data_IF_156091458555
#
_entry.id   IF_156091458555
#
_cell.length_a   1.000
_cell.length_b   1.000
_cell.length_c   1.000
_cell.angle_alpha   90.00
_cell.angle_beta   90.00
_cell.angle_gamma   90.00
#
_symmetry.space_group_name_H-M   'P 1'
#
loop_
_entity.id
_entity.type
_entity.pdbx_description
1 polymer ?
#
# COMPACT_ATOMS: atom_id res chain seq x y z
N UNK A 1 43.56 -1.82 -3.61
CA UNK A 1 43.99 -2.79 -4.62
C UNK A 1 44.32 -3.76 -4.64
N UNK A 2 44.77 -4.44 -3.55
CA UNK A 2 44.91 -5.60 -3.04
C UNK A 2 43.76 -6.56 -2.82
N UNK A 3 43.09 -6.09 -2.41
CA UNK A 3 41.29 -7.12 -2.33
C UNK A 3 40.98 -7.23 -3.60
N UNK A 4 41.02 -6.30 -4.97
CA UNK A 4 40.57 -6.73 -6.44
C UNK A 4 41.21 -7.53 -7.17
N UNK A 5 42.75 -7.88 -6.54
CA UNK A 5 43.57 -9.08 -6.99
C UNK A 5 43.18 -10.18 -6.55
N UNK A 6 43.07 -10.02 -5.00
CA UNK A 6 43.28 -11.51 -4.52
C UNK A 6 41.16 -11.64 -5.21
N UNK A 7 40.41 -11.31 -5.31
CA UNK A 7 39.15 -11.74 -5.97
C UNK A 7 39.53 -12.19 -7.34
N UNK A 8 40.24 -11.59 -7.85
CA UNK A 8 40.43 -11.40 -9.41
C UNK A 8 41.39 -12.76 -9.10
N UNK A 9 42.14 -13.64 -8.23
CA UNK A 9 42.88 -14.60 -8.52
C UNK A 9 42.27 -15.53 -7.82
N UNK A 10 40.77 -15.68 -7.03
CA UNK A 10 39.98 -16.21 -6.27
C UNK A 10 39.50 -16.59 -7.73
N UNK A 11 38.42 -15.96 -8.91
CA UNK A 11 38.23 -15.97 -9.80
C UNK A 11 38.94 -16.49 -10.77
N UNK A 12 39.85 -16.65 -10.90
CA UNK A 12 41.07 -17.04 -11.95
C UNK A 12 40.97 -18.53 -11.59
N UNK A 13 41.34 -18.53 -10.46
CA UNK A 13 41.77 -20.21 -10.06
C UNK A 13 40.13 -20.86 -9.81
N UNK A 14 39.42 -20.29 -10.13
CA UNK A 14 37.75 -21.28 -10.45
C UNK A 14 37.27 -21.48 -11.21
N UNK A 15 37.57 -20.59 -12.60
CA UNK A 15 37.19 -20.37 -13.38
C UNK A 15 38.35 -21.61 -14.40
N UNK A 16 39.68 -21.96 -13.98
CA UNK A 16 40.99 -22.59 -14.63
C UNK A 16 40.22 -24.05 -13.90
N UNK A 17 39.17 -24.78 -13.46
CA UNK A 17 39.04 -26.24 -13.23
C UNK A 17 38.15 -26.33 -14.37
N UNK A 18 37.70 -25.47 -14.68
CA UNK A 18 36.55 -26.05 -15.90
C UNK A 18 36.96 -26.42 -16.91
N UNK A 19 36.42 -27.76 -17.78
CA UNK A 19 37.15 -27.45 -19.64
C UNK A 19 36.15 -26.35 -20.05
N UNK A 20 36.94 -26.40 -21.32
CA UNK A 20 36.33 -25.39 -22.56
C UNK A 20 35.28 -24.99 -22.79
N UNK A 21 34.42 -27.02 -23.06
CA UNK A 21 33.24 -26.73 -23.38
C UNK A 21 32.27 -26.33 -22.21
N UNK A 22 32.39 -26.64 -20.61
CA UNK A 22 31.80 -26.52 -19.65
C UNK A 22 31.49 -25.04 -19.28
N UNK A 23 33.16 -24.20 -19.59
CA UNK A 23 33.25 -22.74 -19.80
C UNK A 23 32.04 -21.97 -20.62
N UNK A 24 32.09 -22.70 -21.58
CA UNK A 24 31.28 -22.12 -23.10
C UNK A 24 29.47 -22.28 -22.59
N UNK A 25 29.01 -23.23 -21.49
CA UNK A 25 27.93 -22.88 -20.65
C UNK A 25 27.62 -22.16 -19.48
N UNK A 26 28.49 -20.98 -19.30
CA UNK A 26 28.28 -20.19 -18.47
C UNK A 26 27.23 -18.76 -18.54
N UNK A 27 27.73 -18.71 -20.23
CA UNK A 27 27.39 -17.49 -20.65
C UNK A 27 25.54 -18.10 -20.91
N UNK A 28 25.11 -18.95 -21.33
CA UNK A 28 24.02 -19.90 -21.61
C UNK A 28 23.41 -19.51 -20.42
N UNK A 29 23.93 -20.00 -18.66
CA UNK A 29 23.32 -20.28 -17.70
C UNK A 29 23.08 -18.33 -16.73
N UNK A 30 23.80 -17.52 -16.97
CA UNK A 30 24.09 -15.91 -17.13
C UNK A 30 22.80 -15.67 -18.10
N UNK A 31 22.41 -16.12 -19.05
CA UNK A 31 21.37 -15.70 -19.67
C UNK A 31 20.31 -15.77 -19.04
N UNK A 32 20.21 -17.18 -19.05
CA UNK A 32 18.69 -17.56 -17.98
C UNK A 32 18.36 -17.64 -16.56
N UNK A 33 19.95 -16.86 -15.89
CA UNK A 33 19.20 -16.27 -14.49
C UNK A 33 19.39 -14.85 -15.07
N UNK A 34 19.34 -14.05 -15.43
CA UNK A 34 19.00 -12.83 -16.12
C UNK A 34 17.65 -12.87 -16.44
N UNK A 35 16.74 -13.91 -17.36
CA UNK A 35 15.61 -13.79 -17.82
C UNK A 35 14.86 -14.18 -16.23
N UNK A 36 15.51 -14.93 -15.77
CA UNK A 36 14.68 -15.58 -14.35
C UNK A 36 14.36 -14.44 -13.41
N UNK A 37 15.58 -13.41 -13.31
CA UNK A 37 15.16 -12.00 -12.37
C UNK A 37 14.37 -11.15 -13.30
N UNK A 38 14.44 -10.58 -14.86
CA UNK A 38 13.56 -10.48 -15.62
C UNK A 38 12.51 -10.12 -15.29
N UNK A 39 11.55 -11.62 -15.62
CA UNK A 39 10.51 -12.21 -15.31
C UNK A 39 9.97 -12.11 -13.81
N UNK A 40 10.84 -11.98 -12.67
CA UNK A 40 10.24 -11.97 -11.49
C UNK A 40 9.76 -10.46 -11.04
N UNK A 41 10.90 -9.55 -11.74
CA UNK A 41 10.43 -7.94 -11.88
C UNK A 41 9.49 -7.60 -12.25
N UNK A 42 9.03 -8.36 -13.89
CA UNK A 42 7.77 -8.18 -14.29
C UNK A 42 6.32 -8.44 -14.08
N UNK A 43 6.62 -9.47 -13.23
CA UNK A 43 5.54 -10.67 -11.92
C UNK A 43 5.06 -9.58 -10.93
N UNK A 44 6.00 -8.96 -10.53
CA UNK A 44 6.12 -7.99 -9.26
C UNK A 44 5.22 -6.59 -9.61
N UNK A 45 5.74 -5.88 -11.39
CA UNK A 45 5.10 -4.83 -11.34
C UNK A 45 3.83 -5.28 -11.78
N UNK A 46 3.28 -5.82 -12.83
CA UNK A 46 2.02 -6.28 -12.64
C UNK A 46 0.86 -6.61 -11.46
N UNK A 47 1.65 -7.07 -10.31
CA UNK A 47 0.91 -6.93 -9.62
C UNK A 47 0.56 -5.89 -8.50
N UNK A 48 1.71 -4.49 -8.51
CA UNK A 48 1.54 -3.44 -8.64
C UNK A 48 0.48 -2.85 -9.22
N UNK A 49 0.52 -3.14 -10.46
CA UNK A 49 -0.45 -2.14 -11.39
C UNK A 49 -2.00 -2.94 -10.98
N UNK A 50 -2.78 -3.87 -10.76
CA UNK A 50 -3.80 -4.60 -10.64
C UNK A 50 -3.76 -4.00 -8.87
N UNK A 51 -3.06 -3.61 -7.95
CA UNK A 51 -3.44 -3.31 -6.84
C UNK A 51 -4.00 -2.03 -7.28
N UNK A 52 -3.02 -1.07 -7.36
CA UNK A 52 -3.35 0.44 -8.29
C UNK A 52 -4.53 0.53 -8.32
N UNK A 53 -5.25 -0.36 -9.51
CA UNK A 53 -6.48 -0.37 -10.28
C UNK A 53 -7.48 -0.18 -9.28
N UNK A 54 -7.12 -1.17 -8.27
CA UNK A 54 -8.22 -1.42 -7.42
C UNK A 54 -8.67 -0.47 -6.35
N UNK A 55 -7.19 -0.16 -5.82
CA UNK A 55 -7.15 0.89 -4.50
C UNK A 55 -7.37 2.43 -5.20
N UNK A 56 -7.81 2.60 -6.55
CA UNK A 56 -7.86 3.50 -7.46
C UNK A 56 -9.73 3.69 -7.67
N UNK A 57 -10.43 2.50 -6.86
CA UNK A 57 -11.45 2.18 -6.77
C UNK A 57 -12.22 2.90 -5.51
N UNK A 58 -11.49 2.26 -4.33
CA UNK A 58 -11.94 2.46 -3.60
C UNK A 58 -11.14 4.29 -2.71
N UNK A 59 -10.21 4.71 -3.17
CA UNK A 59 -10.06 6.18 -3.44
C UNK A 59 -11.46 7.28 -4.36
N UNK A 60 -11.56 6.72 -5.48
CA UNK A 60 -12.80 7.69 -6.07
C UNK A 60 -14.20 7.27 -5.35
N UNK A 61 -14.28 6.02 -4.64
CA UNK A 61 -15.41 5.88 -3.65
C UNK A 61 -15.85 6.63 -2.65
N UNK A 62 -14.23 6.99 -2.28
CA UNK A 62 -14.27 8.08 -0.72
C UNK A 62 -14.42 9.40 -1.33
N UNK A 63 -13.70 9.81 -2.04
CA UNK A 63 -14.01 10.88 -3.17
C UNK A 63 -15.28 11.36 -3.02
N UNK A 64 -16.56 10.72 -3.73
CA UNK A 64 -17.36 10.74 -4.00
C UNK A 64 -18.04 11.18 -2.83
N UNK A 65 -17.99 10.10 -1.37
CA UNK A 65 -18.93 10.29 -0.24
C UNK A 65 -18.23 11.41 0.34
N UNK A 66 -17.20 12.28 0.37
CA UNK A 66 -16.35 13.20 1.11
C UNK A 66 -16.97 14.70 -0.14
N UNK A 67 -17.28 14.92 -1.57
CA UNK A 67 -17.32 16.12 -2.00
C UNK A 67 -18.89 16.32 -1.47
N UNK A 68 -18.67 17.96 -0.68
CA UNK A 68 -18.97 18.62 -0.49
C UNK A 68 -20.30 19.01 -1.02
N UNK A 69 -20.92 18.63 -2.19
CA UNK A 69 -21.82 19.52 -3.02
C UNK A 69 -23.24 18.40 -3.01
N UNK A 70 -23.29 17.48 -2.01
CA UNK A 70 -24.97 17.15 -2.09
C UNK A 70 -25.36 16.73 -0.41
N UNK A 71 -26.17 17.15 0.25
CA UNK A 71 -26.54 17.09 1.75
C UNK A 71 -25.83 15.35 1.84
N UNK A 72 -25.55 15.34 2.78
CA UNK A 72 -24.74 13.83 3.40
C UNK A 72 -25.67 12.87 3.18
N UNK A 73 -27.11 13.05 4.29
CA UNK A 73 -27.85 12.00 4.43
C UNK A 73 -29.11 11.86 2.72
N UNK A 74 -28.89 12.46 2.07
CA UNK A 74 -29.21 11.84 0.65
C UNK A 74 -28.35 10.59 0.26
N UNK A 75 -27.00 10.96 0.40
CA UNK A 75 -25.85 10.12 -0.43
C UNK A 75 -25.76 8.61 0.18
N UNK A 76 -25.77 8.78 1.30
CA UNK A 76 -26.03 7.61 2.04
C UNK A 76 -27.17 6.56 1.87
N UNK A 77 -28.40 7.21 0.94
CA UNK A 77 -29.57 6.51 0.63
C UNK A 77 -29.39 5.97 -0.87
N UNK A 78 -28.25 6.74 -1.67
CA UNK A 78 -28.23 5.87 -2.72
C UNK A 78 -26.99 5.33 -3.34
N UNK A 79 -26.12 5.09 -1.98
CA UNK A 79 -24.77 4.36 -2.14
C UNK A 79 -25.76 2.57 -2.37
N UNK A 80 -25.26 2.29 -3.16
CA UNK A 80 -25.91 1.04 -3.37
C UNK A 80 -25.02 -0.44 -2.25
N UNK A 81 -25.72 -1.34 -1.21
CA UNK A 81 -25.09 -2.15 -0.79
C UNK A 81 -23.87 -3.13 -1.62
N UNK A 82 -24.52 -3.29 -2.99
CA UNK A 82 -23.27 -3.89 -3.74
C UNK A 82 -21.68 -2.99 -4.00
N UNK A 83 -22.28 -1.64 -3.99
CA UNK A 83 -20.54 -0.68 -4.30
C UNK A 83 -19.79 -0.91 -3.08
N UNK A 84 -20.08 -1.40 -1.94
CA UNK A 84 -19.37 -1.48 -0.59
C UNK A 84 -19.40 -3.09 -0.69
N UNK A 85 -20.37 -3.80 -0.96
CA UNK A 85 -19.50 -4.78 -0.81
C UNK A 85 -18.36 -5.62 -1.99
N UNK A 86 -18.43 -4.34 -3.13
CA UNK A 86 -17.37 -4.74 -4.13
C UNK A 86 -16.11 -4.40 -3.82
N UNK A 87 -16.18 -3.14 -2.69
CA UNK A 87 -14.83 -2.74 -1.96
C UNK A 87 -14.32 -3.48 -1.04
N UNK A 88 -15.26 -4.08 -0.34
CA UNK A 88 -14.66 -4.78 0.75
C UNK A 88 -14.25 -6.13 0.35
N UNK A 89 -14.57 -6.62 -1.20
CA UNK A 89 -14.18 -7.98 -1.79
C UNK A 89 -12.80 -7.82 -2.36
N UNK A 90 -12.80 -6.48 -3.42
CA UNK A 90 -11.43 -5.85 -3.61
C UNK A 90 -10.53 -5.66 -2.83
N UNK A 91 -10.29 -5.20 -1.92
CA UNK A 91 -9.14 -5.21 -0.54
C UNK A 91 -9.25 -6.53 0.06
N UNK A 92 -10.42 -7.69 0.14
CA UNK A 92 -9.87 -8.78 0.47
C UNK A 92 -8.68 -9.01 -0.48
N UNK A 93 -9.38 -9.39 -1.57
CA UNK A 93 -8.58 -10.18 -2.81
C UNK A 93 -7.37 -9.74 -3.25
N UNK A 94 -6.89 -8.18 -2.53
CA UNK A 94 -5.85 -7.83 -3.60
C UNK A 94 -4.72 -6.19 -2.64
N UNK A 95 -5.77 -6.44 -0.82
CA UNK A 95 -5.15 -5.64 -0.09
C UNK A 95 -3.80 -6.83 0.43
N UNK A 96 -3.03 -6.20 1.40
CA UNK A 96 -2.56 -7.03 2.53
C UNK A 96 -3.42 -7.19 3.72
N UNK A 97 -2.84 -8.22 4.14
CA UNK A 97 -3.86 -8.37 5.52
C UNK A 97 -3.41 -7.14 6.56
N UNK A 98 -2.50 -6.46 6.52
CA UNK A 98 -2.67 -5.38 7.60
C UNK A 98 -4.05 -4.59 7.49
N UNK A 99 -3.60 -3.87 5.72
CA UNK A 99 -4.98 -2.97 5.18
C UNK A 99 -6.04 -3.93 4.87
N UNK A 100 -6.38 -4.56 4.98
CA UNK A 100 -7.90 -5.22 5.56
C UNK A 100 -7.90 -5.35 6.62
N UNK A 101 -7.77 -5.37 7.77
CA UNK A 101 -7.70 -5.24 8.90
C UNK A 101 -8.38 -3.91 9.51
N UNK A 102 -7.64 -2.96 8.75
CA UNK A 102 -7.77 -1.63 8.73
C UNK A 102 -9.00 -1.24 8.33
N UNK A 103 -9.01 -1.37 7.26
CA UNK A 103 -10.56 -1.63 6.52
C UNK A 103 -12.04 -2.33 7.55
N UNK A 104 -11.88 -3.54 7.91
CA UNK A 104 -12.18 -4.04 9.24
C UNK A 104 -12.34 -3.28 10.73
N UNK A 105 -11.72 -2.67 11.25
CA UNK A 105 -11.82 -1.73 12.12
C UNK A 105 -12.73 -0.15 11.67
N UNK A 106 -12.25 0.12 10.62
CA UNK A 106 -13.15 1.31 10.14
C UNK A 106 -14.25 0.65 9.80
N UNK A 107 -14.84 -0.16 9.32
CA UNK A 107 -16.21 -0.37 9.11
C UNK A 107 -16.87 -0.35 10.36
N UNK A 108 -16.24 -1.06 11.73
CA UNK A 108 -16.94 -1.24 12.84
C UNK A 108 -17.05 0.23 13.39
N UNK A 109 -16.20 0.59 13.32
CA UNK A 109 -15.92 2.17 13.83
C UNK A 109 -17.23 3.06 13.26
N UNK A 110 -17.37 2.57 12.34
CA UNK A 110 -18.38 3.79 11.58
C UNK A 110 -20.27 3.11 12.04
N UNK A 111 -19.99 1.92 12.08
CA UNK A 111 -21.14 1.16 12.19
C UNK A 111 -21.33 0.91 13.33
N UNK A 112 -20.71 0.69 14.06
CA UNK A 112 -21.28 0.54 15.76
C UNK A 112 -22.12 1.89 16.41
N UNK A 113 -22.90 1.43 16.73
CA UNK A 113 -23.69 3.01 17.84
C UNK A 113 -22.90 2.69 18.89
N UNK A 114 -22.73 1.48 19.61
CA UNK A 114 -22.04 1.66 20.95
C UNK A 114 -20.77 2.62 21.14
N UNK A 115 -20.00 2.32 19.77
CA UNK A 115 -18.46 3.22 19.73
C UNK A 115 -19.27 4.93 19.66
N UNK A 116 -20.07 5.06 18.94
CA UNK A 116 -21.02 6.93 18.77
C UNK A 116 -21.16 7.15 19.87
N UNK A 117 -21.42 6.21 21.27
CA UNK A 117 -21.97 6.65 22.34
C UNK A 117 -20.35 6.88 23.59
N UNK A 118 -19.48 6.62 22.93
CA UNK A 118 -18.44 6.80 23.59
C UNK A 118 -17.98 8.38 24.06
N UNK A 119 -17.49 8.50 25.20
CA UNK A 119 -17.16 9.73 25.53
C UNK A 119 -16.16 10.56 24.13
N UNK A 120 -15.03 9.52 24.12
CA UNK A 120 -13.98 9.87 23.29
C UNK A 120 -14.14 9.94 21.88
N UNK A 121 -15.52 9.51 21.34
CA UNK A 121 -15.67 9.37 19.39
C UNK A 121 -16.08 10.83 19.49
N UNK A 122 -15.47 11.32 18.40
CA UNK A 122 -15.22 12.59 17.17
C UNK A 122 -15.34 11.76 15.95
N UNK A 123 -16.24 12.54 15.41
CA UNK A 123 -16.58 12.28 13.61
C UNK A 123 -15.01 12.32 12.86
N UNK A 124 -14.17 13.51 13.08
CA UNK A 124 -13.42 13.25 12.85
C UNK A 124 -11.99 12.30 12.79
N UNK A 125 -12.63 11.05 13.63
CA UNK A 125 -11.97 10.32 13.95
C UNK A 125 -11.64 9.21 12.63
N UNK A 126 -12.92 9.30 11.94
CA UNK A 126 -12.98 8.49 10.73
C UNK A 126 -12.06 8.74 9.56
N UNK A 127 -12.19 10.01 9.53
CA UNK A 127 -10.84 10.75 8.34
C UNK A 127 -9.24 10.24 9.14
N UNK A 128 -9.25 9.85 9.95
CA UNK A 128 -8.00 9.67 10.60
C UNK A 128 -7.72 7.61 10.50
N UNK A 129 -8.88 7.33 10.62
CA UNK A 129 -8.53 5.76 9.88
C UNK A 129 -8.55 5.56 8.76
N UNK A 130 -8.93 6.33 7.94
CA UNK A 130 -8.71 6.35 6.43
C UNK A 130 -7.66 7.03 6.27
N UNK A 131 -7.00 8.00 6.85
CA UNK A 131 -5.76 8.22 6.27
C UNK A 131 -4.52 6.81 6.48
N UNK A 132 -4.57 6.21 7.44
CA UNK A 132 -3.96 5.21 7.76
C UNK A 132 -3.66 3.88 6.50
N UNK A 133 -5.28 3.69 6.20
CA UNK A 133 -5.71 3.05 5.05
C UNK A 133 -5.22 3.57 4.10
N UNK A 134 -4.64 4.62 3.76
CA UNK A 134 -4.37 5.44 2.31
C UNK A 134 -3.11 5.09 2.11
N UNK A 135 -2.27 5.31 3.95
CA UNK A 135 -1.15 5.36 4.03
C UNK A 135 -0.61 3.85 3.44
N UNK A 136 -1.31 3.03 3.65
CA UNK A 136 -0.96 1.62 3.86
C UNK A 136 -0.82 1.58 2.10
N UNK A 137 -1.93 1.58 1.38
CA UNK A 137 -2.51 1.54 0.03
C UNK A 137 -1.37 2.13 -0.77
N UNK A 138 -0.83 3.34 -0.17
CA UNK A 138 0.83 4.41 -0.61
C UNK A 138 1.72 3.34 -0.54
N UNK A 139 1.91 2.39 0.50
CA UNK A 139 3.19 1.67 0.86
C UNK A 139 3.34 0.63 -0.46
N UNK A 140 2.33 -0.04 -0.29
CA UNK A 140 2.34 -1.05 -1.20
C UNK A 140 1.98 -0.13 -2.85
N UNK A 141 1.43 0.01 -2.98
CA UNK A 141 1.79 0.65 -4.43
C UNK A 141 2.73 0.96 -4.64
N UNK A 142 3.19 2.45 -4.33
CA UNK A 142 4.45 3.89 -4.31
C UNK A 142 5.64 2.97 -3.84
N UNK A 143 6.29 2.50 -5.16
CA UNK A 143 7.57 1.86 -4.88
C UNK A 143 8.61 2.12 -3.86
N UNK A 144 8.08 3.33 -3.38
CA UNK A 144 9.13 3.90 -2.37
C UNK A 144 8.82 3.32 -0.98
N UNK A 145 9.44 2.09 -0.68
CA UNK A 145 8.81 1.52 0.79
C UNK A 145 9.50 2.49 2.18
N UNK A 146 10.78 3.36 1.70
CA UNK A 146 11.35 3.77 2.80
C UNK A 146 10.96 5.47 3.26
N UNK A 147 9.74 5.65 2.22
CA UNK A 147 9.51 7.09 2.17
C UNK A 147 8.11 7.00 3.10
N UNK A 148 8.39 7.62 4.69
CA UNK A 148 7.12 7.30 5.48
C UNK A 148 6.80 8.65 5.30
N UNK A 149 5.14 8.97 4.85
CA UNK A 149 4.22 9.93 5.23
C UNK A 149 3.67 9.74 6.05
N UNK A 150 3.11 11.18 7.07
CA UNK A 150 2.40 11.01 8.70
C UNK A 150 1.10 10.78 7.97
N UNK A 151 0.11 10.39 8.41
CA UNK A 151 -0.97 10.53 8.74
C UNK A 151 -1.83 11.80 8.33
N UNK A 152 -1.72 12.84 9.05
CA UNK A 152 -2.25 14.23 8.94
C UNK A 152 -1.33 14.71 7.15
N UNK A 153 -0.49 14.53 6.39
CA UNK A 153 0.25 14.64 5.49
C UNK A 153 -0.59 13.78 4.22
N UNK A 154 -1.20 12.32 4.33
CA UNK A 154 -2.09 11.87 3.95
C UNK A 154 -3.17 12.22 3.53
N UNK A 155 -3.87 12.96 4.85
CA UNK A 155 -5.05 14.05 4.42
C UNK A 155 -4.84 14.88 4.26
N UNK A 156 -4.04 16.09 3.84
CA UNK A 156 -3.65 16.98 3.29
C UNK A 156 -4.40 17.23 1.88
N UNK A 157 -4.67 16.23 1.16
CA UNK A 157 -5.36 16.25 -0.37
C UNK A 157 -6.79 16.17 0.02
N UNK A 158 -7.49 15.66 0.86
CA UNK A 158 -9.02 15.56 1.51
C UNK A 158 -9.08 16.57 2.31
N UNK A 159 -8.56 17.45 2.99
CA UNK A 159 -9.12 18.88 3.95
C UNK A 159 -7.47 19.62 3.86
N UNK A 160 -8.13 21.35 3.36
CA UNK A 160 -6.61 21.79 3.52
C UNK A 160 -5.94 21.97 4.98
N UNK A 161 -6.95 22.16 6.20
CA UNK A 161 -6.90 22.24 7.05
C UNK A 161 -5.76 21.42 7.86
N UNK A 162 -5.74 20.10 7.46
CA UNK A 162 -5.19 19.33 8.45
C UNK A 162 -3.86 18.88 8.94
N UNK A 163 -3.23 19.91 7.74
CA UNK A 163 -1.55 19.65 7.30
C UNK A 163 -0.38 19.24 8.61
N UNK A 164 -0.80 20.26 9.89
CA UNK A 164 -0.12 20.58 10.62
C UNK A 164 -0.86 20.91 12.08
N UNK A 165 -1.74 20.07 12.73
CA UNK A 165 -2.44 20.28 13.57
C UNK A 165 -2.03 18.91 14.64
N UNK A 166 -1.18 19.42 15.86
CA UNK A 166 -0.47 18.41 16.54
C UNK A 166 -1.47 18.08 17.63
N UNK A 167 -2.43 18.29 17.62
CA UNK A 167 -3.59 18.82 18.99
C UNK A 167 -4.50 17.35 18.33
N UNK A 168 -4.64 17.37 17.10
CA UNK A 168 -5.63 16.30 16.42
C UNK A 168 -4.61 14.98 16.91
N UNK A 169 -3.85 14.28 16.45
CA UNK A 169 -2.65 13.47 16.23
C UNK A 169 -2.74 12.66 17.75
N UNK A 170 -2.78 13.53 18.96
CA UNK A 170 -2.67 12.61 20.26
C UNK A 170 -3.91 12.63 21.02
N UNK A 171 -5.46 13.09 20.66
CA UNK A 171 -6.45 12.83 20.61
C UNK A 171 -6.76 11.49 20.09
N UNK A 172 -6.35 10.80 18.23
CA UNK A 172 -6.14 9.71 18.12
C UNK A 172 -5.39 8.73 18.57
N UNK A 173 -4.44 9.02 19.06
CA UNK A 173 -3.32 7.48 19.86
C UNK A 173 -4.23 7.42 21.08
N UNK A 174 -5.12 8.12 22.06
CA UNK A 174 -5.51 7.68 23.42
C UNK A 174 -6.78 6.89 23.00
N UNK A 175 -7.34 6.51 21.52
CA UNK A 175 -8.29 5.74 21.89
C UNK A 175 -7.90 4.08 21.60
#
# INVERSE_FOLDING_TARGET
>A
MEILKVIFDVVRDFFSKFSATELALIPVFVTFLVFVLDKRGELKLRKQEVKREEYRKFLSFYAKLYDNTKTTQRKLKDIKQEEFFDLGASLLMYGSKKLYKQYLFFRLFSSDPIIKFCKFYQDDLLLYILADMFKTMRKEVGLNRLNNLSSTETLAFFVNDIWNNSEFELKASEC
#
